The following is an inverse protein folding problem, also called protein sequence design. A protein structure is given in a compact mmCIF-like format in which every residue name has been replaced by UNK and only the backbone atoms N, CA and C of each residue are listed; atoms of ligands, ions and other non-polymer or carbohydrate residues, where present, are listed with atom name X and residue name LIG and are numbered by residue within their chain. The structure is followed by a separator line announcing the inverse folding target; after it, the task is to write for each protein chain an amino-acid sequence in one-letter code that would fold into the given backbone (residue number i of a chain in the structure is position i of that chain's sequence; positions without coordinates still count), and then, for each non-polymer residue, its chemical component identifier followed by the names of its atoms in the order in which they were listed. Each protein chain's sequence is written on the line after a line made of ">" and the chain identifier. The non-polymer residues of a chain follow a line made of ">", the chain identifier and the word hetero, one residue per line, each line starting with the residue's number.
data_IF_680533673883
#
_entry.id   IF_680533673883
#
_cell.length_a   1.000
_cell.length_b   1.000
_cell.length_c   1.000
_cell.angle_alpha   90.00
_cell.angle_beta   90.00
_cell.angle_gamma   90.00
#
_symmetry.space_group_name_H-M   'P 1'
#
loop_
_entity.id
_entity.type
_entity.pdbx_description
1 polymer ?
#
# COMPACT_ATOMS: atom_id res chain seq x y z
N UNK A 1 -7.79 -4.97 4.04
CA UNK A 1 -6.89 -4.59 3.73
C UNK A 1 -7.21 -2.76 3.93
N UNK A 2 -8.41 -2.44 4.17
CA UNK A 2 -9.25 -1.49 4.48
C UNK A 2 -8.62 -1.00 5.90
N UNK A 3 -7.99 -1.63 6.56
CA UNK A 3 -7.86 -1.11 8.15
C UNK A 3 -6.38 -0.82 7.77
N UNK A 4 -5.26 -0.87 7.14
CA UNK A 4 -4.10 -0.67 7.32
C UNK A 4 -4.34 0.49 6.30
N UNK A 5 -5.39 0.65 5.03
CA UNK A 5 -5.40 1.75 5.00
C UNK A 5 -5.78 3.25 5.83
N UNK A 6 -7.06 2.75 6.23
CA UNK A 6 -7.24 3.88 7.56
C UNK A 6 -6.22 4.20 8.51
N UNK A 7 -5.45 3.25 9.23
CA UNK A 7 -4.48 3.31 10.05
C UNK A 7 -3.17 4.52 9.41
N UNK A 8 -2.98 4.09 7.67
CA UNK A 8 -2.19 5.10 6.59
C UNK A 8 -2.48 6.65 6.68
N UNK A 9 -3.75 6.69 6.43
CA UNK A 9 -4.33 8.01 6.30
C UNK A 9 -4.46 8.56 7.66
N UNK A 10 -4.83 7.86 9.00
CA UNK A 10 -4.86 8.79 10.22
C UNK A 10 -3.56 8.97 10.46
N UNK A 11 -2.34 8.18 10.44
CA UNK A 11 -0.73 8.55 10.69
C UNK A 11 -0.06 9.50 9.44
N UNK A 12 -1.02 10.21 8.54
CA UNK A 12 -0.18 11.04 7.62
C UNK A 12 0.72 10.85 7.02
N UNK A 13 0.98 9.41 6.59
CA UNK A 13 1.91 9.01 5.83
C UNK A 13 1.69 8.98 4.29
N UNK A 14 3.28 9.29 3.74
CA UNK A 14 3.36 9.51 2.32
C UNK A 14 2.59 8.78 1.17
N UNK A 15 3.20 6.99 1.76
CA UNK A 15 2.80 6.12 0.77
C UNK A 15 2.80 4.47 1.83
N UNK A 16 1.61 3.87 1.53
CA UNK A 16 1.30 2.73 2.28
C UNK A 16 1.51 1.41 1.01
N UNK A 17 1.73 0.46 1.73
CA UNK A 17 2.91 -0.90 1.48
C UNK A 17 2.17 -1.80 1.99
N UNK A 18 1.42 -2.39 1.23
CA UNK A 18 0.70 -3.54 1.85
C UNK A 18 1.39 -5.15 1.50
N UNK A 19 1.11 -5.64 2.92
CA UNK A 19 2.59 -7.02 2.50
C UNK A 19 1.70 -8.19 3.40
N UNK A 20 2.51 -9.12 3.37
CA UNK A 20 1.99 -10.37 3.95
C UNK A 20 0.45 -11.03 3.40
N UNK A 21 0.38 -10.53 1.85
CA UNK A 21 -0.50 -11.65 1.39
C UNK A 21 -0.55 -12.45 1.92
N UNK A 22 -2.04 -13.08 2.47
CA UNK A 22 -2.16 -14.45 2.51
C UNK A 22 -2.59 -15.43 1.30
N UNK A 23 -1.80 -16.00 1.18
CA UNK A 23 -1.70 -17.16 -0.08
C UNK A 23 -3.51 -18.08 -0.47
N UNK A 24 -4.40 -17.35 0.27
CA UNK A 24 -5.40 -17.27 -0.77
C UNK A 24 -6.02 -16.61 -1.42
N UNK A 25 -5.31 -15.68 -1.96
CA UNK A 25 -5.15 -14.62 -2.64
C UNK A 25 -4.51 -15.12 -3.86
N UNK A 26 -4.62 -15.00 -5.30
CA UNK A 26 -4.03 -14.87 -5.98
C UNK A 26 -3.07 -14.02 -6.82
N UNK A 27 -2.30 -13.91 -7.06
CA UNK A 27 -1.77 -12.43 -8.02
C UNK A 27 -2.43 -11.87 -8.31
N UNK A 28 -3.30 -12.21 -9.62
CA UNK A 28 -4.80 -11.75 -9.76
C UNK A 28 -5.85 -11.25 -9.14
N UNK A 29 -5.52 -11.03 -8.01
CA UNK A 29 -6.20 -10.50 -6.75
C UNK A 29 -5.88 -9.48 -5.72
N UNK A 30 -4.38 -9.63 -6.24
CA UNK A 30 -3.63 -8.74 -6.08
C UNK A 30 -4.07 -7.04 -6.19
N UNK A 31 -4.73 -6.63 -7.11
CA UNK A 31 -5.60 -6.03 -7.68
C UNK A 31 -6.40 -4.89 -7.15
N UNK A 32 -7.26 -5.75 -7.09
CA UNK A 32 -8.72 -6.01 -5.84
C UNK A 32 -8.40 -5.56 -4.63
N UNK A 33 -7.44 -6.07 -3.74
CA UNK A 33 -6.71 -5.74 -2.55
C UNK A 33 -5.89 -4.48 -2.77
N UNK A 34 -5.34 -4.52 -3.06
CA UNK A 34 -4.95 -2.55 -3.39
C UNK A 34 -6.02 -2.02 -3.91
N UNK A 35 -6.65 -1.89 -4.53
CA UNK A 35 -7.70 -1.54 -4.54
C UNK A 35 -8.88 -0.94 -3.74
N UNK A 36 -8.77 -2.01 -3.02
CA UNK A 36 -9.92 -2.26 -1.79
C UNK A 36 -9.20 -1.45 -0.61
N UNK A 37 -7.85 -0.65 -0.71
CA UNK A 37 -7.35 -0.24 0.08
C UNK A 37 -7.76 1.16 -0.39
N UNK A 38 -6.90 1.43 -1.54
CA UNK A 38 -6.99 2.49 -2.45
C UNK A 38 -7.63 3.61 -2.39
N UNK A 39 -9.30 2.98 -1.84
CA UNK A 39 -10.61 3.21 -1.73
C UNK A 39 -10.47 4.30 -0.32
N UNK A 40 -9.64 3.74 0.18
CA UNK A 40 -9.20 5.21 1.70
C UNK A 40 -8.32 5.48 1.68
N UNK A 41 -6.85 4.92 1.09
CA UNK A 41 -5.88 5.63 1.32
C UNK A 41 -5.14 5.42 -0.50
N UNK A 42 -5.18 6.62 -0.92
CA UNK A 42 -4.98 6.64 -3.05
C UNK A 42 -3.53 5.97 -3.32
N UNK A 43 -2.53 6.26 -2.55
CA UNK A 43 -0.84 6.49 -2.09
C UNK A 43 -0.64 4.64 -1.82
N UNK A 44 -1.59 4.09 -2.25
CA UNK A 44 -1.66 2.46 -1.95
C UNK A 44 -0.73 1.35 -2.49
N UNK A 45 0.15 0.75 -2.41
CA UNK A 45 0.62 -0.23 -3.33
C UNK A 45 0.71 -2.09 -2.94
N UNK A 46 0.43 -3.04 -3.51
CA UNK A 46 1.10 -4.12 -2.81
C UNK A 46 2.53 -4.40 -2.99
N UNK A 47 3.15 -5.01 -2.18
CA UNK A 47 4.74 -5.66 -2.30
C UNK A 47 4.88 -6.77 -2.75
N UNK A 48 5.76 -6.83 -3.80
CA UNK A 48 6.07 -8.37 -3.93
C UNK A 48 7.04 -8.58 -3.81
N UNK A 49 7.45 -10.04 -3.71
CA UNK A 49 8.83 -9.95 -3.37
C UNK A 49 10.18 -9.35 -4.64
N UNK A 50 11.31 -8.68 -3.61
CA UNK A 50 12.27 -7.96 -3.96
C UNK A 50 11.80 -6.54 -5.05
N UNK A 51 10.59 -6.44 -4.60
CA UNK A 51 10.05 -4.73 -5.12
C UNK A 51 10.96 -3.89 -4.37
N UNK A 52 11.43 -3.29 -5.18
CA UNK A 52 11.93 -1.60 -4.54
C UNK A 52 11.42 -0.78 -4.79
N UNK A 53 11.27 0.20 -3.36
CA UNK A 53 9.86 1.67 -3.55
C UNK A 53 11.43 2.41 -3.07
N UNK A 54 11.58 3.55 -4.07
CA UNK A 54 12.15 4.96 -3.69
C UNK A 54 11.79 5.86 -2.80
N UNK A 55 12.46 6.10 -1.72
CA UNK A 55 12.01 7.28 -0.97
C UNK A 55 13.13 8.31 -1.17
N UNK A 56 12.79 9.52 -2.29
CA UNK A 56 13.26 10.96 -2.42
C UNK A 56 13.18 11.59 -1.49
N UNK A 57 14.18 12.41 -1.02
CA UNK A 57 14.30 13.20 -0.28
C UNK A 57 13.54 14.39 -0.63
N UNK A 58 12.41 14.80 0.16
CA UNK A 58 11.86 16.35 0.24
C UNK A 58 12.88 17.45 0.60
N UNK A 59 12.69 18.18 -0.68
CA UNK A 59 13.61 19.93 -0.53
C UNK A 59 12.71 20.45 -0.18
N UNK A 60 12.74 20.76 1.04
CA UNK A 60 11.35 21.88 1.91
C UNK A 60 12.19 23.10 1.07
N UNK A 61 11.44 23.89 -0.15
CA UNK A 61 11.90 25.11 -0.32
C UNK A 61 11.04 26.25 0.75
#
# INVERSE_FOLDING_TARGET
>A
TLQAADTALKAGVKKLCLTHISSRYDRGDWKMLEDEAGKIFANTVISEDFMEISIPLKIIE
#
